data_IF_036982497509
#
_entry.id   IF_036982497509
#
_cell.length_a   1.000
_cell.length_b   1.000
_cell.length_c   1.000
_cell.angle_alpha   90.00
_cell.angle_beta   90.00
_cell.angle_gamma   90.00
#
_symmetry.space_group_name_H-M   'P 1'
#
loop_
_entity.id
_entity.type
_entity.pdbx_description
1 polymer ?
#
# COMPACT_ATOMS: atom_id res chain seq x y z
N UNK A 1 -6.54 0.63 6.56
CA UNK A 1 -6.87 0.27 5.26
C UNK A 1 -5.91 0.45 4.23
N UNK A 2 -5.08 2.07 4.61
CA UNK A 2 -3.78 1.96 3.12
C UNK A 2 -3.13 1.94 4.88
N UNK A 3 -1.46 1.89 3.33
CA UNK A 3 -0.18 1.69 3.99
C UNK A 3 0.48 0.50 4.21
N UNK A 4 0.07 -0.63 4.71
CA UNK A 4 -0.07 -1.80 4.71
C UNK A 4 1.68 -2.21 4.43
N UNK A 5 1.01 -2.41 2.93
CA UNK A 5 2.18 -3.08 2.20
C UNK A 5 3.92 -2.14 2.25
N UNK A 6 3.19 -0.79 2.36
CA UNK A 6 4.51 0.14 2.70
C UNK A 6 5.03 -0.10 3.77
N UNK A 7 4.38 0.26 5.25
CA UNK A 7 5.15 -0.65 6.58
C UNK A 7 5.54 -1.82 6.39
N UNK A 8 5.40 -2.63 5.81
CA UNK A 8 5.53 -4.30 5.89
C UNK A 8 7.25 -4.20 4.74
N UNK A 9 7.18 -3.24 3.54
CA UNK A 9 8.97 -3.03 2.92
C UNK A 9 9.57 -2.35 3.70
N UNK A 10 9.31 -1.27 4.91
CA UNK A 10 10.04 -0.72 5.61
C UNK A 10 10.63 -1.93 6.35
N UNK A 11 9.79 -2.49 7.10
CA UNK A 11 10.20 -3.39 8.52
C UNK A 11 11.08 -4.51 7.33
N UNK A 12 10.73 -4.86 6.52
CA UNK A 12 11.85 -5.95 6.05
C UNK A 12 13.09 -4.97 5.36
N UNK A 13 12.96 -4.20 4.90
CA UNK A 13 14.36 -3.41 4.49
C UNK A 13 15.20 -3.36 5.83
N UNK A 14 14.96 -2.94 7.05
CA UNK A 14 15.34 -3.04 8.25
C UNK A 14 15.76 -4.13 8.56
N UNK A 15 15.13 -5.23 8.83
CA UNK A 15 15.13 -6.88 9.14
C UNK A 15 16.38 -7.34 8.39
N UNK A 16 16.46 -7.23 6.57
CA UNK A 16 17.38 -7.84 5.63
C UNK A 16 18.33 -7.08 6.46
N UNK A 17 18.41 -5.27 6.56
CA UNK A 17 19.82 -4.89 6.64
C UNK A 17 20.57 -4.95 8.34
N UNK A 18 19.79 -5.12 8.97
CA UNK A 18 20.09 -6.18 10.15
C UNK A 18 20.51 -7.55 10.10
N UNK A 19 20.70 -8.31 9.02
CA UNK A 19 21.56 -9.75 8.48
C UNK A 19 20.19 -10.92 8.58
N UNK A 20 18.85 -10.23 9.00
CA UNK A 20 18.18 -11.66 9.32
C UNK A 20 18.03 -12.14 7.68
N UNK A 21 17.57 -13.22 8.05
CA UNK A 21 16.78 -14.40 6.95
C UNK A 21 14.79 -13.89 6.86
N UNK A 22 14.78 -13.37 5.61
CA UNK A 22 13.25 -12.70 5.88
C UNK A 22 12.33 -13.21 5.55
N UNK A 23 11.22 -13.94 5.49
CA UNK A 23 10.05 -14.13 4.85
C UNK A 23 8.92 -12.45 4.54
N UNK A 24 8.79 -12.17 3.64
CA UNK A 24 7.78 -11.65 3.01
C UNK A 24 6.19 -12.08 2.73
N UNK A 25 5.20 -12.09 3.00
CA UNK A 25 3.66 -12.22 2.56
C UNK A 25 3.26 -11.06 2.21
N UNK A 26 2.38 -10.80 0.84
CA UNK A 26 1.95 -9.63 0.85
C UNK A 26 0.72 -9.23 -0.52
N UNK A 27 -0.26 -8.76 -0.28
CA UNK A 27 -1.16 -8.60 -1.54
C UNK A 27 -1.71 -7.19 -1.75
N UNK A 28 -2.47 -6.80 -2.39
CA UNK A 28 -2.13 -7.83 -3.94
C UNK A 28 -1.06 -7.69 -4.74
N UNK A 29 -0.72 -8.49 -5.66
CA UNK A 29 0.63 -8.27 -6.71
C UNK A 29 -0.02 -6.86 -7.68
N UNK A 30 1.31 -6.69 -8.00
CA UNK A 30 0.91 -5.53 -9.41
C UNK A 30 0.75 -6.31 -10.52
N UNK A 31 1.78 -7.41 -11.36
CA UNK A 31 2.00 -8.30 -12.12
C UNK A 31 2.25 -9.63 -11.92
N UNK A 32 2.67 -10.17 -11.07
CA UNK A 32 3.27 -11.27 -11.63
C UNK A 32 2.59 -11.84 -9.90
N UNK A 33 2.26 -13.09 -9.42
CA UNK A 33 1.70 -13.83 -8.45
C UNK A 33 2.64 -13.88 -7.69
N UNK A 34 4.18 -14.22 -8.29
CA UNK A 34 5.46 -14.44 -7.33
C UNK A 34 5.45 -13.55 -6.65
N UNK A 35 5.13 -12.02 -6.55
CA UNK A 35 5.36 -11.01 -6.06
C UNK A 35 4.69 -10.97 -4.51
N UNK A 36 3.91 -11.78 -4.67
CA UNK A 36 2.91 -12.46 -3.25
C UNK A 36 4.00 -12.88 -1.92
N UNK A 37 5.21 -13.50 -2.27
CA UNK A 37 5.96 -14.51 -1.17
C UNK A 37 7.51 -14.03 -1.72
N UNK A 38 8.15 -13.07 -0.86
CA UNK A 38 9.20 -12.76 -0.91
C UNK A 38 10.21 -13.42 -0.29
N UNK A 39 11.17 -13.80 -0.71
CA UNK A 39 12.64 -14.46 0.45
C UNK A 39 13.47 -13.59 0.15
N UNK A 40 14.23 -12.93 1.54
CA UNK A 40 15.40 -12.03 1.46
C UNK A 40 15.02 -10.88 0.80
N UNK A 41 14.11 -10.34 0.42
CA UNK A 41 13.89 -9.29 -0.76
C UNK A 41 13.16 -9.03 -1.88
N UNK A 42 13.51 -10.84 -2.41
CA UNK A 42 13.41 -11.17 -3.76
C UNK A 42 12.32 -11.98 -4.14
N UNK A 43 11.50 -11.70 -4.77
CA UNK A 43 10.03 -12.68 -5.14
C UNK A 43 10.48 -13.93 -5.49
N UNK A 44 10.03 -15.27 -5.05
CA UNK A 44 10.24 -16.08 -5.88
C UNK A 44 10.08 -16.16 -7.04
N UNK A 45 11.19 -17.39 -7.76
CA UNK A 45 10.70 -17.63 -9.46
C UNK A 45 10.22 -18.20 -9.66
N UNK A 46 9.83 -18.86 -10.75
CA UNK A 46 8.65 -19.87 -11.58
C UNK A 46 8.70 -20.99 -11.08
N UNK A 47 9.81 -21.58 -11.03
CA UNK A 47 10.53 -22.92 -10.68
C UNK A 47 9.91 -23.51 -9.05
N UNK A 48 10.24 -21.94 -8.17
CA UNK A 48 9.93 -22.39 -6.98
C UNK A 48 8.54 -22.35 -6.33
N UNK A 49 7.51 -21.19 -6.86
CA UNK A 49 6.41 -20.72 -7.13
C UNK A 49 5.63 -22.47 -7.95
N UNK A 50 6.22 -23.04 -8.88
CA UNK A 50 5.40 -24.23 -9.25
C UNK A 50 5.31 -25.26 -7.95
N UNK A 51 6.76 -25.47 -7.91
CA UNK A 51 7.01 -26.79 -6.80
C UNK A 51 5.93 -26.35 -5.64
N UNK A 52 5.95 -24.93 -4.96
CA UNK A 52 5.33 -25.02 -3.94
C UNK A 52 3.55 -24.98 -4.28
N UNK A 53 3.77 -24.66 -5.42
CA UNK A 53 2.02 -24.95 -5.32
C UNK A 53 1.51 -26.36 -5.69
N UNK A 54 2.27 -27.33 -6.53
CA UNK A 54 2.06 -28.77 -6.24
C UNK A 54 2.33 -29.17 -4.81
N UNK A 55 2.86 -28.82 -4.05
CA UNK A 55 2.79 -29.41 -2.41
C UNK A 55 1.42 -28.88 -2.03
N UNK A 56 1.38 -27.56 -1.86
CA UNK A 56 -0.17 -27.07 -1.36
C UNK A 56 -1.16 -27.42 -1.92
N UNK A 57 -1.64 -27.43 -2.99
CA UNK A 57 -2.47 -28.32 -3.77
C UNK A 57 -2.62 -29.98 -3.68
N UNK A 58 -1.97 -30.87 -3.30
CA UNK A 58 -1.42 -32.00 -2.30
C UNK A 58 -2.04 -32.05 -0.97
N UNK A 59 -1.93 -30.62 0.02
CA UNK A 59 -1.86 -31.02 1.14
C UNK A 59 -3.68 -30.48 1.38
N UNK A 60 -4.41 -29.21 -0.01
CA UNK A 60 -5.60 -28.86 0.03
C UNK A 60 -6.03 -30.57 -0.50
N UNK A 61 -6.13 -31.13 -1.09
CA UNK A 61 -7.24 -32.68 -2.19
C UNK A 61 -6.63 -33.29 -0.73
N UNK A 62 -5.78 -33.41 0.26
CA UNK A 62 -5.82 -34.01 1.44
C UNK A 62 -7.22 -33.83 2.76
N UNK A 63 -6.88 -32.68 2.92
CA UNK A 63 -8.41 -31.68 3.47
C UNK A 63 -9.23 -32.50 3.11
N UNK A 64 -9.62 -31.99 1.82
CA UNK A 64 -11.34 -31.98 1.12
C UNK A 64 -11.48 -33.40 1.17
N UNK A 65 -10.39 -34.82 1.49
CA UNK A 65 -10.79 -36.29 1.17
C UNK A 65 -11.01 -36.42 3.17
N UNK A 66 -10.24 -35.44 4.41
CA UNK A 66 -11.16 -35.55 5.37
C UNK A 66 -12.52 -34.89 5.16
N UNK A 67 -13.16 -34.19 4.35
CA UNK A 67 -14.46 -33.74 4.11
C UNK A 67 -14.50 -31.56 4.61
N UNK A 68 -13.23 -31.67 4.87
CA UNK A 68 -13.24 -29.93 4.66
C UNK A 68 -13.39 -29.53 3.50
N UNK A 69 -13.34 -28.14 3.66
CA UNK A 69 -13.55 -27.37 2.60
C UNK A 69 -11.94 -26.78 1.58
N UNK A 70 -12.38 -27.28 0.55
CA UNK A 70 -11.14 -26.34 -0.20
C UNK A 70 -10.43 -24.63 0.33
N UNK A 71 -9.46 -24.45 0.18
CA UNK A 71 -8.96 -23.40 1.18
C UNK A 71 -9.09 -22.05 -0.23
N UNK A 72 -9.48 -21.17 -0.03
CA UNK A 72 -9.85 -20.07 -0.52
C UNK A 72 -8.41 -19.62 -0.73
N UNK A 73 -8.77 -18.71 -2.09
CA UNK A 73 -7.59 -18.15 -3.05
C UNK A 73 -6.50 -17.72 -2.06
N UNK A 74 -7.04 -17.02 -0.90
CA UNK A 74 -5.85 -16.21 -0.26
C UNK A 74 -5.57 -17.04 0.86
N UNK A 75 -6.13 -18.10 0.98
CA UNK A 75 -5.41 -19.19 1.83
C UNK A 75 -4.15 -20.30 1.60
N UNK A 76 -4.85 -20.35 0.41
CA UNK A 76 -3.76 -21.53 -0.88
C UNK A 76 -2.64 -20.69 -1.03
N UNK A 77 -2.46 -18.85 -1.62
CA UNK A 77 -2.04 -18.54 -1.45
C UNK A 77 -0.56 -18.33 0.11
N UNK A 78 -2.01 -17.68 1.09
CA UNK A 78 -0.77 -17.67 2.03
C UNK A 78 -0.32 -19.16 2.73
N UNK A 79 -0.84 -20.14 2.73
CA UNK A 79 -0.25 -21.28 2.85
C UNK A 79 1.16 -21.62 1.72
N UNK A 80 0.85 -21.64 0.81
CA UNK A 80 2.27 -21.61 -0.12
C UNK A 80 3.40 -20.11 0.52
N UNK A 81 3.12 -19.33 1.09
CA UNK A 81 4.37 -18.52 1.87
C UNK A 81 4.49 -18.86 2.44
N UNK A 82 3.88 -19.93 3.72
CA UNK A 82 4.66 -20.39 5.21
C UNK A 82 5.18 -21.15 4.67
N UNK A 83 4.85 -22.50 3.43
CA UNK A 83 6.06 -23.35 2.91
C UNK A 83 7.51 -22.60 2.33
N UNK A 84 7.01 -21.64 1.42
CA UNK A 84 8.58 -20.91 1.25
C UNK A 84 9.05 -20.40 1.73
N UNK A 85 8.57 -19.52 3.54
CA UNK A 85 9.64 -19.48 4.13
C UNK A 85 10.03 -20.12 5.45
N UNK A 86 9.41 -21.48 5.37
CA UNK A 86 9.87 -22.57 6.47
C UNK A 86 11.01 -23.24 5.19
N UNK A 87 11.01 -23.34 4.14
CA UNK A 87 11.79 -24.22 3.27
C UNK A 87 13.09 -23.20 3.04
N UNK A 88 12.88 -21.43 3.52
CA UNK A 88 14.15 -20.99 3.79
C UNK A 88 14.93 -20.52 5.08
N UNK A 89 14.18 -21.63 5.89
CA UNK A 89 15.08 -20.99 7.71
C UNK A 89 14.56 -19.08 7.51
N UNK A 90 13.13 -18.99 7.76
CA UNK A 90 12.97 -17.72 7.71
C UNK A 90 13.30 -17.26 9.22
N UNK A 91 14.02 -16.58 9.43
CA UNK A 91 13.78 -16.24 11.18
C UNK A 91 12.98 -15.37 11.32
N UNK A 92 12.37 -13.84 10.46
CA UNK A 92 11.55 -13.49 11.08
C UNK A 92 10.66 -13.48 9.63
N UNK A 93 9.09 -13.40 9.61
CA UNK A 93 7.80 -13.48 8.74
C UNK A 93 7.31 -11.93 8.99
N UNK A 94 7.36 -11.05 7.79
CA UNK A 94 6.22 -9.96 7.61
C UNK A 94 5.24 -10.35 6.65
N UNK A 95 4.00 -10.01 7.35
CA UNK A 95 2.77 -10.90 7.15
C UNK A 95 1.83 -9.49 6.99
N UNK A 96 1.57 -9.06 5.55
CA UNK A 96 0.49 -8.15 5.38
C UNK A 96 -0.65 -8.71 5.31
N UNK A 97 -1.46 -8.41 6.20
CA UNK A 97 -3.12 -8.36 6.29
C UNK A 97 -3.44 -8.39 5.02
N UNK A 98 -4.46 -9.41 4.27
CA UNK A 98 -5.32 -9.17 3.47
C UNK A 98 -6.27 -8.22 3.21
N UNK A 99 -7.76 -8.67 3.93
CA UNK A 99 -8.67 -7.79 4.13
C UNK A 99 -9.13 -8.20 5.73
N UNK A 100 -9.57 -6.69 6.35
CA UNK A 100 -9.73 -6.43 7.36
C UNK A 100 -9.22 -6.98 8.62
N UNK A 101 -8.49 -7.90 9.46
CA UNK A 101 -8.25 -8.44 10.42
C UNK A 101 -8.31 -9.61 10.93
N UNK A 102 -8.91 -10.18 11.82
CA UNK A 102 -9.96 -10.76 12.73
C UNK A 102 -10.16 -11.92 11.97
N UNK A 103 -10.46 -11.92 10.85
CA UNK A 103 -11.31 -13.47 9.84
C UNK A 103 -9.81 -13.73 8.61
N UNK A 104 -8.88 -12.84 8.79
CA UNK A 104 -7.78 -13.06 7.81
C UNK A 104 -6.86 -14.06 7.66
N UNK A 105 -6.63 -15.14 6.73
CA UNK A 105 -5.94 -15.83 7.13
C UNK A 105 -4.23 -15.88 7.56
N UNK A 106 -3.66 -14.26 7.47
CA UNK A 106 -2.79 -14.18 8.48
C UNK A 106 -3.01 -13.69 9.63
N UNK A 107 -3.99 -14.02 10.31
CA UNK A 107 -4.62 -14.08 11.81
C UNK A 107 -4.13 -15.17 12.35
N UNK A 108 -3.85 -16.33 11.48
CA UNK A 108 -3.26 -17.59 12.39
C UNK A 108 -2.49 -17.44 13.32
N UNK A 109 -1.64 -17.06 13.66
CA UNK A 109 -0.64 -16.94 14.68
C UNK A 109 -1.19 -16.67 16.10
N UNK A 110 -1.01 -16.99 17.20
CA UNK A 110 -1.43 -17.08 18.39
C UNK A 110 -0.66 -15.98 19.49
N UNK A 111 0.72 -16.07 19.08
CA UNK A 111 1.41 -15.24 19.59
C UNK A 111 2.63 -14.69 18.29
N UNK A 112 1.97 -13.87 17.34
CA UNK A 112 3.15 -12.86 16.45
C UNK A 112 4.56 -11.95 17.71
N UNK A 113 5.57 -11.38 16.82
CA UNK A 113 6.37 -10.80 17.78
C UNK A 113 5.37 -9.59 17.74
N UNK A 114 4.92 -8.73 17.12
CA UNK A 114 4.12 -7.86 17.42
C UNK A 114 2.88 -7.80 16.33
N UNK A 115 2.01 -6.34 16.25
CA UNK A 115 0.58 -6.22 15.52
C UNK A 115 1.27 -4.75 14.72
N UNK A 116 1.00 -4.66 13.86
CA UNK A 116 1.12 -3.21 12.74
C UNK A 116 -0.66 -2.79 13.15
N UNK A 117 -0.95 -1.88 12.73
CA UNK A 117 -2.28 -1.22 12.37
C UNK A 117 -1.97 0.26 11.77
N UNK A 118 -2.11 0.25 10.38
CA UNK A 118 -1.91 1.65 9.62
C UNK A 118 -3.40 2.24 9.82
N UNK A 119 -2.78 3.50 9.13
CA UNK A 119 -4.55 3.99 8.46
C UNK A 119 -5.54 3.55 8.82
N UNK A 120 -6.91 3.97 9.12
CA UNK A 120 -7.75 3.14 8.97
C UNK A 120 -9.13 4.35 7.79
N UNK A 121 -9.76 3.98 7.18
CA UNK A 121 -10.38 5.06 6.50
C UNK A 121 -11.53 4.05 5.58
N UNK A 122 -12.37 4.63 5.19
CA UNK A 122 -13.94 3.40 4.44
C UNK A 122 -13.22 2.97 3.28
N UNK A 123 -13.58 1.53 4.03
CA UNK A 123 -13.00 0.71 2.47
C UNK A 123 -13.21 -0.68 2.65
N UNK A 124 -13.92 -1.52 1.20
CA UNK A 124 -14.08 -3.09 1.83
C UNK A 124 -15.79 -2.98 2.74
N UNK A 125 -16.97 -1.69 2.61
CA UNK A 125 -17.64 -1.58 3.61
C UNK A 125 -19.28 -2.71 3.66
N UNK A 126 -19.10 -2.89 2.68
CA UNK A 126 -20.11 -4.30 2.57
C UNK A 126 -19.72 -5.58 3.16
N UNK A 127 -18.46 -5.57 3.72
CA UNK A 127 -17.89 -6.71 4.73
C UNK A 127 -17.67 -6.38 6.14
N UNK A 128 -16.66 -5.09 5.97
CA UNK A 128 -16.12 -4.92 7.30
C UNK A 128 -16.74 -3.59 7.87
N UNK A 129 -18.16 -3.17 7.75
CA UNK A 129 -18.96 -2.66 8.20
C UNK A 129 -18.65 -0.78 7.40
N UNK A 130 -19.70 -0.10 7.75
CA UNK A 130 -19.89 1.01 7.03
C UNK A 130 -19.28 2.29 7.72
N UNK A 131 -18.93 1.86 9.09
CA UNK A 131 -18.52 3.38 10.00
C UNK A 131 -16.64 2.84 9.98
N UNK A 132 -15.97 4.03 10.35
CA UNK A 132 -14.76 3.99 10.73
C UNK A 132 -14.68 3.31 12.00
N UNK A 133 -15.36 2.83 13.27
CA UNK A 133 -15.77 2.33 14.50
C UNK A 133 -15.37 0.71 13.99
N UNK A 134 -16.35 0.07 13.11
CA UNK A 134 -16.49 -0.96 13.03
C UNK A 134 -15.58 -1.51 11.80
N UNK A 135 -14.77 -0.95 10.60
CA UNK A 135 -13.96 -1.21 10.17
C UNK A 135 -12.21 -1.47 11.32
N UNK A 136 -12.32 -0.61 12.18
CA UNK A 136 -11.34 -0.74 13.44
C UNK A 136 -11.29 -1.86 13.76
N UNK A 137 -12.35 -2.34 14.59
CA UNK A 137 -12.93 -3.43 15.44
C UNK A 137 -12.61 -4.73 14.05
N UNK A 138 -12.97 -4.79 13.67
CA UNK A 138 -12.43 -5.88 12.31
C UNK A 138 -10.62 -6.03 12.35
N UNK A 139 -10.05 -4.90 12.09
CA UNK A 139 -8.72 -4.75 12.25
C UNK A 139 -7.62 -4.61 13.40
N UNK A 140 -8.33 -4.78 14.32
CA UNK A 140 -7.99 -4.71 15.78
C UNK A 140 -7.97 -5.78 16.88
N UNK A 141 -8.95 -6.75 15.55
CA UNK A 141 -8.75 -8.70 16.06
C UNK A 141 -7.46 -9.17 15.36
N UNK A 142 -6.48 -8.54 15.12
CA UNK A 142 -5.32 -9.47 14.88
C UNK A 142 -4.61 -9.09 16.44
N UNK A 143 -4.71 -7.96 17.00
CA UNK A 143 -4.50 -8.18 18.98
C UNK A 143 -4.14 -8.88 18.94
N UNK A 144 -3.26 -9.70 20.42
CA UNK A 144 -3.17 -10.33 20.66
C UNK A 144 -2.81 -10.39 22.00
N UNK A 145 -3.00 -10.96 23.23
CA UNK A 145 -2.53 -10.90 24.34
C UNK A 145 -0.82 -10.67 24.64
N UNK A 146 -0.66 -9.99 25.23
CA UNK A 146 0.50 -9.85 25.67
C UNK A 146 1.48 -9.13 24.49
N UNK A 147 0.91 -8.92 23.19
CA UNK A 147 2.10 -8.70 22.13
C UNK A 147 1.51 -7.47 22.28
N UNK A 148 2.79 -6.24 21.75
CA UNK A 148 2.79 -4.95 21.53
C UNK A 148 1.95 -4.85 20.08
N UNK A 149 1.15 -3.49 20.45
CA UNK A 149 0.45 -3.39 18.91
C UNK A 149 1.07 -1.52 18.86
N UNK A 150 1.49 -1.52 17.37
CA UNK A 150 2.12 -0.18 16.43
C UNK A 150 0.77 0.32 16.28
N UNK A 151 0.08 1.66 16.02
CA UNK A 151 -1.04 1.98 15.65
C UNK A 151 -0.69 3.76 14.75
N UNK A 152 -1.43 3.92 13.72
CA UNK A 152 -1.44 5.16 13.49
C UNK A 152 -2.64 5.89 13.97
N UNK A 153 -2.41 7.26 15.03
CA UNK A 153 -3.42 7.63 15.84
C UNK A 153 -3.88 8.82 14.83
N UNK A 154 -4.16 8.97 13.49
CA UNK A 154 -4.65 9.71 13.12
C UNK A 154 -5.96 10.20 13.18
N UNK A 155 -6.99 9.35 13.38
CA UNK A 155 -8.60 9.33 13.45
C UNK A 155 -8.35 8.73 15.18
N UNK A 156 -8.88 9.69 15.74
CA UNK A 156 -9.20 9.67 17.15
C UNK A 156 -10.52 8.15 17.18
N UNK A 157 -11.37 8.12 16.29
CA UNK A 157 -12.86 7.09 16.26
C UNK A 157 -11.92 5.70 16.76
N UNK A 158 -11.05 5.34 15.45
CA UNK A 158 -10.27 4.25 15.52
C UNK A 158 -9.03 4.09 16.05
N UNK A 159 -8.43 4.96 16.74
CA UNK A 159 -7.88 4.63 18.22
C UNK A 159 -8.79 4.78 18.79
N UNK A 160 -9.75 5.16 19.50
CA UNK A 160 -10.31 4.64 20.82
C UNK A 160 -10.56 2.64 20.56
N UNK A 161 -10.89 2.54 19.70
CA UNK A 161 -11.57 1.49 19.28
C UNK A 161 -10.24 0.41 19.61
N UNK A 162 -9.28 0.58 19.33
CA UNK A 162 -7.63 -0.61 19.51
C UNK A 162 -7.40 -0.30 20.52
N UNK A 163 -7.07 1.05 21.13
CA UNK A 163 -6.74 1.20 22.83
C UNK A 163 -7.56 0.47 23.51
N UNK A 164 -9.28 0.56 23.39
CA UNK A 164 -9.75 -0.51 23.96
C UNK A 164 -9.53 -2.09 24.14
N UNK A 165 -9.39 -2.24 22.42
CA UNK A 165 -9.31 -3.83 22.48
C UNK A 165 -7.63 -4.75 22.81
N UNK A 166 -7.07 -3.45 22.94
CA UNK A 166 -5.62 -3.99 22.87
C UNK A 166 -5.43 -3.84 24.91
N UNK A 167 -6.24 -3.23 25.95
CA UNK A 167 -6.90 -3.03 26.93
C UNK A 167 -7.23 -4.22 27.24
N UNK A 168 -8.66 -4.36 26.67
CA UNK A 168 -9.20 -5.95 26.81
C UNK A 168 -8.27 -6.92 26.90
N UNK A 169 -7.29 -7.28 26.15
CA UNK A 169 -6.52 -8.31 25.74
C UNK A 169 -5.12 -8.23 27.18
N UNK A 170 -5.15 -7.34 27.54
CA UNK A 170 -4.06 -7.39 28.22
C UNK A 170 -2.54 -6.62 26.73
N UNK A 171 -2.88 -6.08 25.87
CA UNK A 171 -1.53 -6.12 24.77
C UNK A 171 -0.74 -4.70 25.12
N UNK A 172 0.06 -4.59 25.44
CA UNK A 172 0.88 -3.15 25.26
C UNK A 172 0.57 -2.39 24.09
N UNK A 173 0.09 -0.65 23.68
CA UNK A 173 0.11 -0.57 22.85
C UNK A 173 0.80 0.61 22.21
N UNK A 174 0.94 1.40 21.27
CA UNK A 174 1.90 2.38 20.90
C UNK A 174 1.41 2.96 19.96
N UNK A 175 0.59 4.22 19.99
CA UNK A 175 0.01 5.14 19.36
C UNK A 175 0.67 6.04 18.36
N UNK A 176 1.00 6.48 17.50
CA UNK A 176 1.48 7.02 16.51
C UNK A 176 0.68 8.83 16.57
N UNK A 177 0.69 9.66 16.79
CA UNK A 177 -0.05 10.78 17.09
C UNK A 177 0.37 11.11 15.60
N UNK A 178 -0.64 11.90 15.44
CA UNK A 178 -0.61 12.90 13.51
C UNK A 178 0.13 13.95 13.76
N UNK A 179 0.92 14.39 15.02
CA UNK A 179 1.20 15.82 15.22
C UNK A 179 3.02 15.02 15.74
N UNK A 180 3.29 13.87 15.52
CA UNK A 180 4.49 13.51 16.57
C UNK A 180 5.33 13.02 14.96
N UNK A 181 4.80 13.40 13.56
CA UNK A 181 4.97 13.50 12.57
C UNK A 181 5.06 14.88 11.43
N UNK A 182 7.09 15.31 11.67
CA UNK A 182 7.35 16.81 11.38
C UNK A 182 7.59 16.58 9.88
N UNK A 183 6.67 17.34 9.00
CA UNK A 183 7.72 17.05 7.65
C UNK A 183 8.60 18.25 7.72
N UNK A 184 9.99 18.37 7.20
CA UNK A 184 11.19 18.92 7.22
C UNK A 184 11.15 19.71 5.79
N UNK A 185 11.02 18.57 4.66
CA UNK A 185 10.81 18.88 3.24
C UNK A 185 10.25 18.11 2.16
N UNK A 186 9.71 18.52 1.42
CA UNK A 186 8.86 17.97 0.45
C UNK A 186 9.84 18.47 -0.98
N UNK A 187 10.36 17.66 -2.02
CA UNK A 187 11.22 17.59 -3.37
C UNK A 187 10.32 16.78 -3.98
N UNK A 188 10.73 16.71 -5.22
CA UNK A 188 9.91 15.74 -6.40
C UNK A 188 10.68 14.59 -6.78
N UNK A 189 11.49 14.17 -5.13
CA UNK A 189 12.10 12.68 -5.37
C UNK A 189 12.00 12.75 -4.36
N UNK A 190 11.77 13.16 -2.89
CA UNK A 190 11.83 12.68 -1.76
C UNK A 190 10.87 13.37 -0.46
N UNK A 191 10.50 12.98 0.37
CA UNK A 191 9.91 13.76 1.94
C UNK A 191 11.32 13.40 2.84
N UNK A 192 11.62 14.22 3.56
CA UNK A 192 12.26 14.31 4.63
C UNK A 192 11.40 14.76 6.15
N UNK A 193 11.39 13.97 7.11
CA UNK A 193 10.70 14.45 8.07
C UNK A 193 11.53 14.06 9.68
N UNK A 194 10.66 14.63 10.53
CA UNK A 194 11.40 14.20 12.02
C UNK A 194 10.14 13.36 12.81
N UNK A 195 10.39 12.57 13.50
CA UNK A 195 9.71 11.64 14.31
C UNK A 195 9.69 12.52 15.57
N UNK A 196 8.73 13.35 16.29
CA UNK A 196 9.03 13.72 17.53
C UNK A 196 8.55 12.92 18.61
N UNK A 197 9.72 12.09 19.40
CA UNK A 197 9.59 11.67 20.46
C UNK A 197 10.99 11.65 21.15
N UNK A 198 10.38 11.09 22.27
CA UNK A 198 11.73 11.09 23.46
C UNK A 198 13.30 10.24 22.72
N UNK A 199 12.41 9.97 21.75
CA UNK A 199 14.15 8.96 21.11
C UNK A 199 14.38 9.43 19.64
N UNK A 200 13.98 10.22 19.08
CA UNK A 200 14.37 10.22 18.19
C UNK A 200 13.70 12.17 17.24
N UNK A 201 13.79 13.15 18.90
CA UNK A 201 13.94 14.17 18.04
C UNK A 201 14.59 15.51 17.33
N UNK A 202 15.77 14.93 17.00
CA UNK A 202 16.44 15.30 16.04
C UNK A 202 17.37 14.46 14.65
N UNK A 203 16.34 13.37 14.79
CA UNK A 203 16.97 12.58 13.56
C UNK A 203 16.06 13.13 12.15
N UNK A 204 16.83 12.88 10.88
CA UNK A 204 16.02 13.55 10.02
C UNK A 204 16.02 11.86 9.35
N UNK A 205 14.79 11.86 8.89
CA UNK A 205 14.39 10.77 7.94
C UNK A 205 14.04 11.13 6.31
N UNK A 206 14.50 10.03 5.84
CA UNK A 206 14.15 10.50 4.49
C UNK A 206 13.31 9.05 3.82
N UNK A 207 12.27 9.74 2.53
CA UNK A 207 11.64 8.36 2.07
C UNK A 207 11.84 8.94 0.56
N UNK A 208 11.99 7.88 0.00
CA UNK A 208 11.91 7.65 -1.51
C UNK A 208 10.29 8.20 -2.19
N UNK A 209 9.65 8.86 -2.25
CA UNK A 209 8.45 9.45 -2.59
C UNK A 209 7.90 10.39 -2.09
N UNK A 210 7.36 11.01 -3.25
CA UNK A 210 6.72 12.02 -3.06
C UNK A 210 5.29 12.20 -2.40
N UNK A 211 4.39 10.78 -1.80
CA UNK A 211 3.50 10.56 -1.28
C UNK A 211 3.34 10.46 0.12
N UNK A 212 3.14 11.87 1.33
CA UNK A 212 2.88 12.38 2.58
C UNK A 212 2.87 11.57 2.98
N UNK A 213 1.99 10.46 2.74
CA UNK A 213 1.52 9.45 3.50
C UNK A 213 2.43 8.08 4.13
N UNK A 214 3.36 8.40 3.26
CA UNK A 214 4.70 7.58 3.57
C UNK A 214 5.41 7.66 4.48
N UNK A 215 5.54 9.21 5.41
CA UNK A 215 6.16 9.81 6.30
C UNK A 215 5.74 8.54 7.88
N UNK A 216 4.73 8.31 7.42
CA UNK A 216 3.72 8.34 8.57
C UNK A 216 3.60 6.51 8.53
N UNK A 217 4.14 5.53 7.06
CA UNK A 217 3.98 4.48 6.87
C UNK A 217 5.65 4.11 7.67
N UNK A 218 6.82 4.98 7.04
CA UNK A 218 7.90 5.16 7.83
C UNK A 218 8.26 4.97 9.11
N UNK A 219 7.46 6.19 9.68
CA UNK A 219 7.44 6.08 11.32
C UNK A 219 6.76 5.15 12.10
N UNK A 220 6.04 4.60 11.51
CA UNK A 220 5.33 3.55 12.01
C UNK A 220 6.23 2.11 12.32
N UNK A 221 6.82 1.57 11.21
CA UNK A 221 7.87 0.90 10.79
C UNK A 221 9.10 1.10 11.87
N UNK A 222 9.34 2.29 11.38
CA UNK A 222 10.43 2.69 12.60
C UNK A 222 10.37 2.23 13.74
N UNK A 223 9.17 2.89 14.27
CA UNK A 223 9.11 2.33 15.42
C UNK A 223 8.76 1.27 16.05
N UNK A 224 7.81 0.37 15.31
CA UNK A 224 7.97 -0.97 15.46
C UNK A 224 9.22 -2.08 15.34
N UNK A 225 10.09 -1.81 14.59
CA UNK A 225 11.41 -2.32 14.84
C UNK A 225 12.53 -1.51 15.40
N UNK A 226 12.50 -0.36 15.98
CA UNK A 226 13.09 -0.21 17.45
C UNK A 226 12.82 -0.90 18.62
N UNK A 227 11.85 -0.81 18.41
CA UNK A 227 11.00 -1.86 19.71
C UNK A 227 11.50 -3.21 19.60
N UNK A 228 11.68 -3.72 18.38
CA UNK A 228 12.11 -5.14 18.07
C UNK A 228 13.90 -5.30 18.45
N UNK A 229 14.37 -4.16 18.09
CA UNK A 229 15.68 -4.58 17.96
C UNK A 229 16.67 -3.86 19.11
N UNK A 230 15.76 -2.82 20.03
CA UNK A 230 16.08 -2.24 21.44
C UNK A 230 17.33 -1.51 20.88
N UNK A 231 18.32 -1.58 22.36
CA UNK A 231 19.41 -1.27 22.33
C UNK A 231 20.59 -1.09 21.01
N UNK A 232 20.46 -2.29 19.85
CA UNK A 232 21.31 -2.55 18.71
C UNK A 232 20.38 -1.92 17.75
N UNK A 233 19.92 -1.06 18.12
CA UNK A 233 19.39 -0.14 16.75
C UNK A 233 20.13 0.52 16.38
N UNK A 234 20.76 0.60 14.45
CA UNK A 234 21.56 1.16 14.04
C UNK A 234 21.02 2.36 13.49
N UNK A 235 20.44 3.84 13.95
CA UNK A 235 19.82 4.55 13.85
C UNK A 235 20.22 4.98 12.23
N UNK A 236 21.59 5.88 12.29
CA UNK A 236 22.32 6.53 11.67
C UNK A 236 22.27 5.17 9.74
N UNK A 237 22.19 3.98 10.50
CA UNK A 237 22.72 3.17 9.32
C UNK A 237 20.86 2.97 8.49
N UNK A 238 19.75 2.66 8.83
CA UNK A 238 18.82 2.52 8.94
C UNK A 238 17.96 3.90 8.49
N UNK A 239 18.57 4.83 8.36
CA UNK A 239 18.18 5.91 7.57
C UNK A 239 17.95 6.10 6.34
N UNK A 240 19.84 5.56 5.59
CA UNK A 240 19.90 5.16 4.28
C UNK A 240 19.34 3.89 3.92
N UNK A 241 19.01 2.77 4.69
CA UNK A 241 18.27 1.90 4.33
C UNK A 241 16.48 2.33 4.15
N UNK A 242 15.63 2.72 5.40
CA UNK A 242 14.47 3.77 4.89
C UNK A 242 14.60 4.61 3.45
N UNK A 243 15.61 5.35 3.25
CA UNK A 243 15.90 6.47 2.25
C UNK A 243 15.56 5.43 0.86
N UNK A 244 16.20 3.87 0.96
CA UNK A 244 16.11 3.66 -0.35
C UNK A 244 14.66 2.44 -0.29
N UNK A 245 14.54 2.38 -0.01
CA UNK A 245 12.86 1.84 -0.16
C UNK A 245 12.02 2.45 -1.15
N UNK A 246 11.76 1.55 -2.31
CA UNK A 246 10.72 1.30 -3.25
C UNK A 246 9.84 0.64 -3.17
N UNK A 247 8.75 1.17 -3.16
CA UNK A 247 7.11 0.28 -3.09
C UNK A 247 6.35 0.58 -4.26
N UNK A 248 6.51 -0.69 -5.24
CA UNK A 248 6.01 -0.23 -6.33
C UNK A 248 4.37 0.07 -6.62
N UNK A 249 4.08 0.73 -7.17
CA UNK A 249 2.79 1.44 -6.89
C UNK A 249 2.19 2.40 -6.05
N UNK A 250 3.09 3.24 -5.69
CA UNK A 250 3.22 4.26 -4.08
C UNK A 250 3.66 5.33 -4.73
N UNK A 251 2.95 5.70 -5.00
CA UNK A 251 3.78 7.07 -5.97
C UNK A 251 4.94 7.27 -6.21
N UNK A 252 5.28 6.24 -7.73
CA UNK A 252 6.33 5.50 -8.40
C UNK A 252 6.53 6.19 -9.50
N UNK A 253 7.69 7.09 -9.32
CA UNK A 253 8.01 7.50 -10.87
C UNK A 253 8.72 6.05 -11.47
N UNK A 254 7.80 6.29 -13.02
CA UNK A 254 8.04 5.09 -13.89
C UNK A 254 9.12 5.50 -14.95
N UNK A 255 8.52 6.40 -15.42
CA UNK A 255 9.52 7.64 -16.26
C UNK A 255 9.67 8.78 -15.89
N UNK A 256 10.09 9.31 -16.62
CA UNK A 256 10.38 11.23 -16.24
C UNK A 256 9.15 11.83 -15.79
N UNK A 257 8.74 12.38 -15.42
CA UNK A 257 7.53 12.80 -15.01
C UNK A 257 6.14 11.97 -15.16
N UNK A 258 6.36 11.02 -14.91
CA UNK A 258 5.30 9.75 -15.25
C UNK A 258 4.84 9.03 -13.75
N UNK A 259 4.03 9.06 -13.11
CA UNK A 259 4.06 8.55 -11.55
C UNK A 259 2.60 7.42 -11.04
N UNK A 260 3.06 6.20 -10.74
CA UNK A 260 2.33 5.28 -10.58
C UNK A 260 1.79 5.77 -9.25
N UNK A 261 -0.01 4.98 -9.03
CA UNK A 261 -0.53 5.47 -8.05
C UNK A 261 -2.10 4.19 -7.44
N UNK A 262 -1.18 3.53 -6.46
CA UNK A 262 -2.28 2.55 -6.53
C UNK A 262 -3.12 3.18 -5.30
N UNK A 263 -3.67 4.44 -5.58
CA UNK A 263 -4.83 5.06 -4.67
C UNK A 263 -6.27 4.86 -5.47
N UNK A 264 -7.45 3.42 -4.79
CA UNK A 264 -8.50 2.88 -5.33
C UNK A 264 -9.48 3.33 -4.39
N UNK A 265 -9.54 4.47 -3.24
CA UNK A 265 -10.67 4.50 -2.31
C UNK A 265 -10.48 6.06 -1.74
N UNK A 266 -11.67 6.83 -1.25
CA UNK A 266 -11.63 8.05 -0.74
C UNK A 266 -10.39 8.74 0.07
N UNK A 267 -10.00 7.62 0.77
CA UNK A 267 -9.08 8.21 2.10
C UNK A 267 -7.58 8.11 0.81
N UNK A 268 -7.55 7.20 0.43
CA UNK A 268 -6.27 7.31 -0.24
C UNK A 268 -6.32 8.54 -1.46
N UNK A 269 -7.22 8.58 -2.30
CA UNK A 269 -7.47 9.66 -3.15
C UNK A 269 -7.26 10.84 -2.44
N UNK A 270 -8.04 11.62 -0.72
CA UNK A 270 -7.44 12.20 -0.32
C UNK A 270 -6.13 12.69 -0.09
N UNK A 271 -5.14 11.81 0.69
CA UNK A 271 -4.17 11.88 1.00
C UNK A 271 -2.91 11.78 -0.78
N UNK A 272 -3.37 11.64 -1.58
CA UNK A 272 -3.07 11.58 -2.83
C UNK A 272 -2.87 12.87 -3.09
N UNK A 273 -4.15 13.65 -3.36
CA UNK A 273 -4.42 14.97 -3.58
C UNK A 273 -3.82 15.68 -2.67
N UNK A 274 -3.41 15.90 -1.55
CA UNK A 274 -2.83 16.30 -0.66
C UNK A 274 -1.14 16.28 -0.72
N UNK A 275 -1.01 15.56 -1.10
CA UNK A 275 0.20 15.05 -1.63
C UNK A 275 0.94 16.20 -2.92
N UNK A 276 0.15 15.78 -3.99
CA UNK A 276 0.61 16.57 -4.78
C UNK A 276 0.42 18.28 -4.87
N UNK A 277 -0.91 18.58 -3.67
CA UNK A 277 -0.63 20.28 -3.62
C UNK A 277 0.55 20.55 -2.98
N UNK A 278 0.62 19.81 -2.05
CA UNK A 278 1.60 20.80 -1.27
C UNK A 278 3.09 20.28 -2.03
N UNK A 279 2.98 19.65 -2.96
CA UNK A 279 4.77 19.66 -3.51
C UNK A 279 4.45 20.59 -4.37
N UNK A 280 3.51 20.28 -5.80
CA UNK A 280 3.52 21.89 -6.36
C UNK A 280 3.62 23.47 -5.55
N UNK A 281 2.94 23.58 -4.10
CA UNK A 281 3.11 24.67 -3.33
C UNK A 281 4.80 25.38 -3.04
N UNK A 282 5.50 23.62 -2.81
CA UNK A 282 6.86 23.64 -2.62
C UNK A 282 8.17 23.57 -3.92
N UNK A 283 7.57 23.30 -5.26
CA UNK A 283 8.10 23.41 -6.60
C UNK A 283 7.71 25.01 -7.07
N UNK A 284 7.04 25.36 -6.54
CA UNK A 284 6.79 27.00 -6.57
C UNK A 284 6.49 27.09 -8.57
N UNK A 285 6.38 26.00 -9.34
CA UNK A 285 6.63 25.61 -10.79
C UNK A 285 4.90 25.36 -11.08
N UNK A 286 4.35 25.26 -12.58
CA UNK A 286 2.91 25.27 -12.90
C UNK A 286 3.19 24.15 -14.06
N UNK A 287 3.71 23.20 -13.71
CA UNK A 287 4.06 22.14 -15.07
C UNK A 287 2.25 21.64 -15.18
N UNK A 288 2.22 21.36 -16.32
CA UNK A 288 0.81 20.83 -17.05
C UNK A 288 0.88 19.36 -15.95
N UNK A 289 -0.47 19.24 -15.16
CA UNK A 289 -0.74 18.51 -14.52
C UNK A 289 -2.25 17.18 -14.97
N UNK A 290 -1.41 16.19 -15.77
CA UNK A 290 -2.39 15.22 -16.25
C UNK A 290 -2.85 14.20 -15.53
N UNK A 291 -3.68 13.10 -15.62
CA UNK A 291 -4.65 12.32 -14.23
C UNK A 291 -5.16 11.19 -15.45
N UNK A 292 -4.26 10.05 -15.38
CA UNK A 292 -5.18 8.75 -16.17
C UNK A 292 -5.31 7.92 -14.89
N UNK A 293 -6.60 8.00 -15.44
CA UNK A 293 -7.55 7.05 -14.51
C UNK A 293 -8.50 6.10 -15.09
N UNK A 294 -8.66 4.92 -13.94
CA UNK A 294 -9.47 3.82 -14.07
C UNK A 294 -9.85 3.69 -12.64
N UNK A 295 -10.80 2.88 -12.49
CA UNK A 295 -11.77 2.46 -11.47
C UNK A 295 -12.31 1.12 -11.48
N UNK A 296 -12.18 0.37 -10.35
CA UNK A 296 -13.15 -1.10 -10.16
C UNK A 296 -14.77 -0.72 -9.76
N UNK A 297 -15.52 -1.61 -10.53
CA UNK A 297 -17.25 -1.21 -10.21
C UNK A 297 -17.30 -1.25 -8.88
N UNK A 298 -16.95 -2.17 -7.99
CA UNK A 298 -17.39 -1.68 -6.37
C UNK A 298 -17.01 -0.86 -5.31
N UNK A 299 -15.97 0.17 -6.03
CA UNK A 299 -15.38 1.06 -5.53
C UNK A 299 -16.47 2.28 -5.49
N UNK A 300 -16.39 3.37 -4.52
CA UNK A 300 -17.24 4.85 -4.11
C UNK A 300 -16.57 5.52 -5.14
N UNK A 301 -16.09 5.41 -6.93
CA UNK A 301 -15.08 5.81 -7.86
C UNK A 301 -16.00 7.56 -8.15
N UNK A 302 -17.37 7.53 -7.71
CA UNK A 302 -17.98 9.11 -7.78
C UNK A 302 -17.78 9.91 -7.17
N UNK A 303 -17.71 9.66 -5.79
CA UNK A 303 -16.55 10.43 -4.72
C UNK A 303 -15.17 10.78 -4.97
N UNK A 304 -14.23 9.85 -5.56
CA UNK A 304 -13.29 9.55 -5.43
C UNK A 304 -12.62 10.89 -7.05
N UNK A 305 -13.44 10.55 -8.17
CA UNK A 305 -13.42 11.58 -9.18
C UNK A 305 -14.16 13.10 -8.97
N UNK A 306 -15.14 13.43 -7.79
CA UNK A 306 -15.34 14.63 -7.32
C UNK A 306 -13.97 15.48 -6.45
N UNK A 307 -13.31 14.57 -5.94
CA UNK A 307 -12.34 14.69 -5.25
C UNK A 307 -11.26 15.51 -5.70
N UNK A 308 -10.70 14.22 -6.59
CA UNK A 308 -9.96 14.94 -7.87
C UNK A 308 -9.88 16.24 -8.79
N UNK A 309 -11.10 15.88 -9.22
CA UNK A 309 -11.47 16.97 -10.02
C UNK A 309 -11.39 18.60 -8.99
N UNK A 310 -11.92 18.91 -7.81
CA UNK A 310 -12.10 19.72 -6.87
C UNK A 310 -10.66 19.95 -6.50
N UNK A 311 -9.89 19.04 -6.06
CA UNK A 311 -8.46 19.59 -4.82
C UNK A 311 -7.51 19.71 -6.38
N UNK A 312 -7.45 18.96 -7.28
CA UNK A 312 -5.96 18.92 -8.32
C UNK A 312 -6.18 20.21 -9.23
N UNK A 313 -7.69 20.36 -9.92
CA UNK A 313 -7.90 20.77 -10.82
C UNK A 313 -6.64 20.59 -12.06
N UNK A 314 -6.62 19.45 -12.81
CA UNK A 314 -5.62 18.82 -13.11
C UNK A 314 -6.13 19.48 -14.90
N UNK A 315 -4.99 19.88 -15.92
CA UNK A 315 -5.41 20.33 -16.97
C UNK A 315 -6.02 19.39 -18.20
N UNK A 316 -5.85 18.19 -17.77
CA UNK A 316 -6.30 17.00 -18.85
C UNK A 316 -6.81 15.73 -17.98
N UNK A 317 -7.49 15.45 -18.33
CA UNK A 317 -8.02 13.88 -17.75
C UNK A 317 -8.31 12.86 -18.40
N UNK A 318 -7.57 11.71 -18.54
CA UNK A 318 -7.54 10.15 -19.58
C UNK A 318 -8.06 9.18 -18.54
N UNK A 319 -9.46 8.55 -19.46
CA UNK A 319 -9.95 7.61 -19.21
C UNK A 319 -9.66 6.10 -19.53
N UNK A 320 -8.82 5.52 -18.80
CA UNK A 320 -8.29 4.54 -19.39
C UNK A 320 -9.77 3.16 -19.28
N UNK A 321 -10.05 2.04 -20.04
CA UNK A 321 -10.78 0.95 -19.98
C UNK A 321 -9.10 0.12 -19.14
N UNK A 322 -10.09 -0.83 -18.32
CA UNK A 322 -9.26 -1.93 -18.08
C UNK A 322 -9.94 -3.34 -18.75
N UNK A 323 -8.59 -4.09 -18.55
CA UNK A 323 -9.00 -5.21 -19.15
C UNK A 323 -9.25 -5.88 -17.78
N UNK A 324 -10.22 -5.80 -17.15
CA UNK A 324 -10.70 -6.85 -15.88
C UNK A 324 -12.54 -6.70 -15.54
N UNK A 325 -12.89 -7.65 -15.97
CA UNK A 325 -13.96 -8.66 -15.38
C UNK A 325 -14.47 -6.91 -14.38
N UNK A 326 -13.68 -6.20 -13.38
CA UNK A 326 -14.43 -5.90 -12.43
C UNK A 326 -13.91 -4.40 -13.06
N UNK A 327 -13.40 -3.75 -13.73
CA UNK A 327 -13.82 -2.70 -14.03
C UNK A 327 -14.73 -2.03 -14.47
N UNK A 328 -14.60 -0.65 -13.68
CA UNK A 328 -15.80 0.25 -14.66
C UNK A 328 -15.60 0.66 -15.44
N UNK A 329 -17.26 0.75 -16.52
CA UNK A 329 -17.24 1.30 -17.67
C UNK A 329 -16.45 2.66 -17.97
N UNK A 330 -15.38 2.68 -19.05
CA UNK A 330 -15.13 3.82 -19.54
C UNK A 330 -15.94 4.79 -19.53
N UNK A 331 -16.74 5.00 -20.26
CA UNK A 331 -17.77 6.10 -20.85
C UNK A 331 -18.63 6.41 -19.29
N UNK A 332 -19.05 5.93 -18.07
CA UNK A 332 -19.67 6.34 -17.03
C UNK A 332 -18.77 6.82 -16.20
N UNK A 333 -16.98 6.48 -16.25
CA UNK A 333 -16.13 7.51 -15.53
C UNK A 333 -16.16 8.81 -16.30
N UNK A 334 -15.98 8.44 -17.42
CA UNK A 334 -15.53 10.09 -18.29
C UNK A 334 -16.95 11.09 -17.97
N UNK A 335 -18.23 10.35 -18.01
CA UNK A 335 -19.10 10.80 -17.70
C UNK A 335 -19.20 12.08 -16.59
N UNK A 336 -18.81 11.36 -15.55
CA UNK A 336 -18.61 11.66 -13.98
C UNK A 336 -17.73 12.81 -14.46
N UNK A 337 -16.19 12.91 -14.54
CA UNK A 337 -14.99 13.60 -15.04
C UNK A 337 -15.90 14.90 -15.11
N UNK A 338 -16.87 14.72 -16.80
CA UNK A 338 -17.39 15.92 -17.16
C UNK A 338 -18.30 16.84 -16.50
N UNK A 339 -18.72 16.07 -15.00
CA UNK A 339 -19.83 16.86 -14.28
C UNK A 339 -19.15 17.11 -13.59
N UNK A 340 -17.88 17.47 -13.20
CA UNK A 340 -16.74 17.76 -11.62
C UNK A 340 -15.84 18.92 -12.46
N UNK A 341 -15.99 19.02 -14.10
CA UNK A 341 -14.58 19.53 -14.45
C UNK A 341 -15.41 20.26 -15.74
N UNK A 342 -14.71 21.50 -16.27
CA UNK A 342 -15.08 22.28 -17.50
C UNK A 342 -13.66 21.98 -18.32
N UNK A 343 -12.39 21.05 -18.11
CA UNK A 343 -11.21 20.73 -18.18
C UNK A 343 -11.30 19.35 -19.46
N UNK A 344 -10.36 19.41 -20.61
CA UNK A 344 -10.36 18.27 -21.27
C UNK A 344 -10.46 16.95 -21.00
N UNK A 345 -11.29 16.04 -21.20
CA UNK A 345 -11.64 14.54 -20.66
C UNK A 345 -11.97 13.92 -22.01
N UNK A 346 -10.69 13.07 -22.27
CA UNK A 346 -10.36 11.75 -22.95
C UNK A 346 -11.18 10.87 -22.78
N UNK A 347 -11.44 10.26 -23.51
CA UNK A 347 -11.41 8.44 -23.46
C UNK A 347 -11.14 7.90 -24.52
N UNK A 348 -10.61 6.79 -24.56
CA UNK A 348 -9.92 5.81 -25.03
C UNK A 348 -10.27 4.60 -25.35
N UNK A 349 -10.29 4.23 -25.85
CA UNK A 349 -10.77 2.18 -26.32
C UNK A 349 -10.07 1.33 -25.58
N UNK A 350 -8.52 1.79 -25.88
CA UNK A 350 -7.27 0.89 -25.47
C UNK A 350 -6.82 1.73 -24.37
N UNK A 351 -5.86 0.71 -23.64
CA UNK A 351 -5.09 1.25 -22.48
C UNK A 351 -3.88 1.86 -23.38
N UNK A 352 -3.55 1.14 -24.27
CA UNK A 352 -1.83 1.64 -25.16
C UNK A 352 -2.62 3.06 -25.36
N UNK A 353 -3.50 3.46 -26.23
CA UNK A 353 -4.01 4.64 -26.62
C UNK A 353 -4.62 5.88 -25.82
N UNK A 354 -4.77 5.34 -24.61
CA UNK A 354 -5.29 6.74 -23.44
C UNK A 354 -3.63 7.05 -22.87
N UNK A 355 -2.75 5.55 -23.04
CA UNK A 355 -1.59 6.05 -21.85
C UNK A 355 -0.87 7.13 -23.11
N UNK A 356 -0.80 6.61 -24.43
CA UNK A 356 -0.39 7.74 -25.70
C UNK A 356 -0.30 8.81 -25.25
N UNK A 357 -2.10 8.50 -25.19
CA UNK A 357 -3.13 10.12 -25.55
C UNK A 357 -2.31 10.98 -23.63
N UNK A 358 -1.91 9.97 -23.22
CA UNK A 358 -1.57 11.07 -21.49
C UNK A 358 -0.32 11.56 -21.81
N UNK A 359 0.65 10.71 -22.20
CA UNK A 359 1.83 11.16 -22.54
C UNK A 359 1.79 12.23 -23.67
N UNK A 360 1.18 12.47 -24.68
CA UNK A 360 1.23 13.64 -25.36
C UNK A 360 0.55 14.83 -25.10
N UNK A 361 -0.27 14.63 -23.68
CA UNK A 361 -0.93 15.78 -23.23
C UNK A 361 0.29 16.41 -22.01
N UNK A 362 0.72 15.52 -21.68
CA UNK A 362 1.85 16.12 -20.68
C UNK A 362 2.82 16.85 -21.36
N UNK A 363 3.48 16.08 -22.48
CA UNK A 363 4.23 17.09 -23.29
C UNK A 363 5.71 16.84 -22.43
N UNK A 364 7.07 17.52 -22.71
CA UNK A 364 8.38 17.21 -21.99
C UNK A 364 7.92 17.52 -20.78
N UNK A 365 7.13 18.79 -20.03
CA UNK A 365 7.59 19.45 -18.66
C UNK A 365 6.69 18.85 -18.19
N UNK A 366 5.45 18.08 -18.34
CA UNK A 366 4.77 18.08 -17.30
C UNK A 366 4.45 17.21 -16.67
N UNK A 367 3.61 16.73 -15.34
CA UNK A 367 3.86 15.46 -14.82
C UNK A 367 2.36 14.46 -14.98
N UNK A 368 2.39 13.37 -15.31
CA UNK A 368 1.18 12.22 -15.43
C UNK A 368 0.89 11.41 -14.46
N UNK A 369 -0.26 11.20 -14.01
CA UNK A 369 -0.70 10.37 -12.68
C UNK A 369 -1.14 9.41 -13.14
N UNK A 370 -0.66 8.25 -12.95
CA UNK A 370 -1.61 7.15 -13.35
C UNK A 370 -2.50 6.43 -12.25
N UNK A 371 -3.83 6.23 -11.76
CA UNK A 371 -4.12 5.94 -10.26
C UNK A 371 -5.68 5.49 -10.51
N UNK A 372 -6.56 5.31 -9.83
CA UNK A 372 -7.65 4.67 -9.25
C UNK A 372 -7.87 3.67 -9.14
N UNK A 373 -6.68 2.40 -10.03
CA UNK A 373 -6.97 1.20 -9.37
C UNK A 373 -5.80 0.28 -9.76
N UNK A 374 -5.40 -0.59 -8.48
CA UNK A 374 -4.59 -1.66 -8.60
C UNK A 374 -3.89 -2.06 -9.92
N UNK A 375 -5.09 -2.75 -10.66
CA UNK A 375 -5.13 -3.47 -12.25
C UNK A 375 -4.38 -2.31 -13.10
N UNK A 376 -4.93 -1.34 -13.14
CA UNK A 376 -4.31 -0.01 -14.04
C UNK A 376 -2.73 -0.06 -13.62
N UNK A 377 -2.52 0.25 -12.80
CA UNK A 377 -0.90 0.14 -12.74
C UNK A 377 -0.71 -0.77 -13.16
N UNK A 378 -0.84 -2.12 -13.09
CA UNK A 378 -0.05 -3.64 -13.31
C UNK A 378 -0.36 -3.28 -14.85
N UNK A 379 -1.54 -3.55 -15.12
CA UNK A 379 -1.57 -3.64 -16.82
C UNK A 379 -0.48 -2.32 -17.40
N UNK A 380 -0.55 -1.44 -16.82
CA UNK A 380 0.94 -0.37 -17.52
C UNK A 380 2.16 -0.74 -17.22
N UNK A 381 2.51 -0.97 -16.22
CA UNK A 381 3.29 -1.93 -16.08
C UNK A 381 3.65 -3.09 -16.71
N UNK A 382 3.27 -3.39 -17.24
CA UNK A 382 3.01 -5.04 -18.28
C UNK A 382 3.48 -3.98 -19.67
N UNK A 383 2.67 -2.62 -20.07
CA UNK A 383 2.91 -2.25 -21.27
C UNK A 383 4.16 -1.93 -21.48
N UNK A 384 4.64 -0.95 -20.28
CA UNK A 384 6.16 -0.48 -20.38
C UNK A 384 7.01 -1.41 -20.59
N UNK A 385 6.80 -2.57 -19.66
CA UNK A 385 8.10 -3.58 -19.44
C UNK A 385 7.83 -4.44 -21.02
N UNK A 386 6.93 -4.59 -21.84
CA UNK A 386 6.83 -5.52 -22.95
C UNK A 386 7.45 -4.84 -23.93
N UNK A 387 7.99 -3.41 -23.94
CA UNK A 387 8.85 -2.91 -25.02
C UNK A 387 9.91 -2.74 -24.61
N UNK A 388 10.80 -3.13 -23.56
CA UNK A 388 11.98 -3.60 -23.28
C UNK A 388 12.78 -5.15 -23.64
N UNK A 389 11.78 -6.22 -23.72
CA UNK A 389 11.37 -7.76 -23.66
C UNK A 389 11.78 -7.79 -25.38
#
# INVERSE_FOLDING_TARGET
TNGKGSVCAYMQAILLFEGKRVGFFTSPHLVKLNERIRINGKDIDDDTFCRIFAKVRQGAEELEKEGMEHPSYFEFLYGMGMLAFEENDAEYIVLETGRGGRLDATNSFEHPFLSVITSIGLDHTEILGDTIEKIAGEKAGIIKKGVPVFFDGSDERSSRVIEETAENVEAPWYKMEKDALKIQEITDKHIAFSILDEYDNNTVWQVASTGIYQGMNAALAIRAMRYTSGDKAEICKWQKVVASVKWQGRMEEVLPGVIFDGAHNLAAIREFTKSIRLQREAEGEIHPLIILFSAVADKDYSHMIELLCRELKADAYVIAKVDNKRGAQADTLAALFRKYTDRPVYREDTLADAFTRALNEKGSEGKLYCLGSLYLVGELKELIGGEDA
#
